data_IF_361821628532
#
_entry.id   IF_361821628532
#
_cell.length_a   1.000
_cell.length_b   1.000
_cell.length_c   1.000
_cell.angle_alpha   90.00
_cell.angle_beta   90.00
_cell.angle_gamma   90.00
#
_symmetry.space_group_name_H-M   'P 1'
#
loop_
_entity.id
_entity.type
_entity.pdbx_description
1 polymer ?
#
# COMPACT_ATOMS: atom_id res chain seq x y z
N UNK A 1 -14.54 11.69 -36.99
CA UNK A 1 -14.11 11.22 -35.36
C UNK A 1 -12.64 11.25 -35.81
N UNK A 2 -11.51 11.69 -34.87
CA UNK A 2 -10.14 11.29 -34.90
C UNK A 2 -10.08 9.98 -35.22
N UNK A 3 -9.77 9.00 -36.22
CA UNK A 3 -9.26 8.04 -35.75
C UNK A 3 -7.67 7.49 -35.11
N UNK A 4 -7.95 7.38 -34.16
CA UNK A 4 -7.01 7.38 -33.15
C UNK A 4 -6.09 5.85 -33.88
N UNK A 5 -5.01 5.60 -33.85
CA UNK A 5 -4.26 4.62 -34.26
C UNK A 5 -3.16 4.48 -34.17
N UNK A 6 -2.32 3.47 -33.72
CA UNK A 6 -0.90 3.01 -33.27
C UNK A 6 0.11 2.67 -35.00
N UNK A 7 1.11 3.35 -35.22
CA UNK A 7 2.01 3.02 -36.42
C UNK A 7 3.16 2.08 -35.90
N UNK A 8 3.58 1.08 -36.54
CA UNK A 8 4.24 0.38 -36.05
C UNK A 8 5.16 0.03 -37.26
N UNK A 9 6.74 -0.23 -37.44
CA UNK A 9 7.87 -0.03 -38.53
C UNK A 9 8.76 -0.60 -37.91
N UNK A 10 9.22 -2.05 -39.17
CA UNK A 10 10.50 -2.29 -39.04
C UNK A 10 11.87 -2.14 -40.07
N UNK A 11 12.44 -1.71 -39.39
CA UNK A 11 13.62 -0.49 -40.26
C UNK A 11 14.91 -1.24 -40.30
N UNK A 12 14.68 -2.84 -40.20
CA UNK A 12 16.43 -3.66 -40.23
C UNK A 12 16.71 -3.20 -41.62
N UNK A 13 18.04 -2.55 -42.14
CA UNK A 13 18.61 -2.38 -43.01
C UNK A 13 19.70 -2.90 -42.90
N UNK A 14 20.44 -3.85 -42.17
CA UNK A 14 21.67 -4.45 -41.67
C UNK A 14 21.77 -5.96 -41.16
N UNK A 15 20.81 -5.72 -40.55
CA UNK A 15 20.63 -7.27 -39.44
C UNK A 15 20.51 -8.56 -39.66
N UNK A 16 21.13 -9.69 -39.12
CA UNK A 16 21.08 -11.13 -40.13
C UNK A 16 19.41 -11.76 -39.83
N UNK A 17 18.59 -11.85 -39.02
CA UNK A 17 17.09 -11.55 -39.22
C UNK A 17 16.43 -10.12 -39.84
N UNK A 18 15.64 -10.42 -40.93
CA UNK A 18 15.45 -9.09 -41.48
C UNK A 18 13.82 -8.98 -41.48
N UNK A 19 12.96 -10.41 -41.18
CA UNK A 19 12.19 -10.15 -40.65
C UNK A 19 11.06 -10.36 -39.60
N UNK A 20 10.48 -9.06 -39.04
CA UNK A 20 9.61 -9.45 -37.71
C UNK A 20 8.29 -10.05 -37.60
N UNK A 21 8.29 -11.12 -36.95
CA UNK A 21 6.19 -11.45 -37.12
C UNK A 21 5.77 -10.85 -35.58
N UNK A 22 4.82 -10.42 -35.53
CA UNK A 22 4.52 -9.34 -34.26
C UNK A 22 2.81 -10.14 -34.30
N UNK A 23 2.71 -10.90 -33.06
CA UNK A 23 1.76 -11.32 -32.70
C UNK A 23 0.75 -10.75 -31.81
N UNK A 24 1.33 -9.50 -31.00
CA UNK A 24 0.89 -8.29 -30.19
C UNK A 24 1.12 -7.35 -30.21
N UNK A 25 0.53 -5.92 -30.39
CA UNK A 25 1.26 -4.79 -29.33
C UNK A 25 0.59 -4.31 -28.12
N UNK A 26 1.34 -3.65 -27.18
CA UNK A 26 0.51 -3.14 -26.34
C UNK A 26 0.85 -1.76 -25.88
N UNK A 27 0.38 -0.84 -25.52
CA UNK A 27 0.10 0.73 -25.39
C UNK A 27 -0.28 0.88 -24.09
N UNK A 28 0.20 1.03 -23.11
CA UNK A 28 0.25 0.60 -21.52
C UNK A 28 -0.16 2.38 -21.28
N UNK A 29 -0.87 3.33 -20.64
CA UNK A 29 -1.12 4.48 -20.26
C UNK A 29 -1.45 4.61 -18.29
N UNK A 30 -0.81 4.08 -17.57
CA UNK A 30 -0.91 4.01 -16.22
C UNK A 30 -1.55 5.38 -15.27
N UNK A 31 -1.26 6.48 -15.65
CA UNK A 31 -1.22 7.75 -15.37
C UNK A 31 -2.91 8.25 -15.87
N UNK A 32 -3.38 7.49 -16.73
CA UNK A 32 -4.96 7.53 -17.11
C UNK A 32 -5.64 6.67 -17.00
N UNK A 33 -4.87 5.03 -16.46
CA UNK A 33 -5.31 3.61 -16.02
C UNK A 33 -6.27 3.09 -17.89
N UNK A 34 -5.51 3.12 -18.48
CA UNK A 34 -5.29 2.26 -20.42
C UNK A 34 -4.54 1.65 -20.45
N UNK A 35 -5.46 0.44 -20.91
CA UNK A 35 -4.19 -0.07 -21.83
C UNK A 35 -4.97 -0.74 -23.24
N UNK A 36 -4.05 -0.57 -24.26
CA UNK A 36 -4.99 -0.81 -25.89
C UNK A 36 -4.06 -1.75 -26.05
N UNK A 37 -4.68 -3.12 -26.34
CA UNK A 37 -3.83 -4.11 -27.13
C UNK A 37 -4.27 -4.33 -28.39
N UNK A 38 -3.23 -3.94 -29.91
CA UNK A 38 -3.46 -4.07 -30.96
C UNK A 38 -2.93 -5.78 -31.36
N UNK A 39 -3.79 -6.83 -31.90
CA UNK A 39 -3.74 -7.76 -32.69
C UNK A 39 -3.20 -7.56 -33.97
N UNK A 40 -1.94 -8.28 -33.77
CA UNK A 40 -1.22 -7.57 -35.00
C UNK A 40 -0.80 -9.14 -36.18
N UNK A 41 -0.40 -10.22 -35.75
CA UNK A 41 -0.47 -11.72 -35.99
C UNK A 41 0.17 -11.28 -37.41
N UNK A 42 0.93 -10.43 -37.52
CA UNK A 42 1.74 -10.46 -39.11
C UNK A 42 3.28 -10.19 -39.44
N UNK A 43 3.58 -10.77 -40.22
CA UNK A 43 5.00 -10.60 -40.67
C UNK A 43 5.07 -8.55 -40.93
N UNK A 44 6.07 -8.01 -40.38
CA UNK A 44 6.60 -7.00 -41.54
C UNK A 44 8.08 -7.13 -41.68
N UNK A 45 7.59 -7.41 -42.99
CA UNK A 45 9.24 -7.89 -43.59
C UNK A 45 8.84 -7.75 -45.28
N UNK A 46 10.38 -7.31 -45.82
CA UNK A 46 10.15 -7.15 -47.56
C UNK A 46 9.73 -8.31 -47.87
N UNK A 47 10.66 -9.16 -47.64
CA UNK A 47 11.01 -10.67 -47.62
C UNK A 47 9.85 -11.96 -47.77
N UNK A 48 9.07 -11.43 -46.36
CA UNK A 48 7.48 -12.35 -45.91
C UNK A 48 5.81 -11.78 -46.22
N UNK A 49 5.22 -12.70 -46.59
CA UNK A 49 3.61 -11.68 -46.83
C UNK A 49 3.75 -10.86 -48.11
N UNK A 50 3.38 -9.87 -47.79
CA UNK A 50 2.80 -8.84 -48.70
C UNK A 50 4.05 -7.69 -48.76
N UNK A 51 5.29 -7.99 -48.14
CA UNK A 51 6.42 -7.06 -48.28
C UNK A 51 6.32 -5.92 -47.40
N UNK A 52 5.21 -5.51 -46.78
CA UNK A 52 5.14 -4.48 -45.97
C UNK A 52 5.63 -4.59 -44.38
N UNK A 53 6.77 -3.68 -44.10
CA UNK A 53 7.28 -3.46 -42.76
C UNK A 53 6.87 -2.35 -42.46
N UNK A 54 5.84 -1.51 -42.52
CA UNK A 54 5.34 -0.54 -41.89
C UNK A 54 3.79 -1.05 -41.73
N UNK A 55 2.82 -0.61 -40.74
CA UNK A 55 1.73 -0.89 -40.77
C UNK A 55 0.71 0.20 -39.63
N UNK A 56 -0.43 0.35 -39.78
CA UNK A 56 -1.60 1.14 -38.96
C UNK A 56 -2.27 0.63 -38.67
N UNK A 57 -2.84 0.01 -37.28
CA UNK A 57 -3.02 -0.31 -36.38
C UNK A 57 -4.45 0.52 -35.95
N UNK A 58 -5.88 0.77 -36.40
CA UNK A 58 -6.89 1.31 -35.51
C UNK A 58 -7.09 0.92 -33.81
N UNK A 59 -7.26 1.72 -33.18
CA UNK A 59 -7.65 1.46 -31.81
C UNK A 59 -9.24 0.75 -31.99
N UNK A 60 -9.72 0.05 -31.45
CA UNK A 60 -10.88 -0.80 -31.13
C UNK A 60 -11.23 -0.55 -30.11
N UNK A 61 -12.55 -0.16 -29.54
CA UNK A 61 -12.74 0.09 -28.26
C UNK A 61 -12.74 -1.69 -27.63
N UNK A 62 -13.33 -2.20 -27.80
CA UNK A 62 -13.06 -3.91 -27.17
C UNK A 62 -11.97 -4.10 -26.80
N UNK A 63 -10.49 -3.86 -27.56
CA UNK A 63 -9.62 -4.07 -26.87
C UNK A 63 -8.76 -2.61 -26.22
N UNK A 64 -9.93 -1.45 -25.49
CA UNK A 64 -9.66 -0.54 -24.67
C UNK A 64 -9.56 -1.42 -22.80
N UNK A 65 -8.41 -1.68 -22.39
CA UNK A 65 -8.91 -2.11 -20.67
C UNK A 65 -8.78 -0.73 -20.37
N UNK A 66 -9.20 -0.54 -19.48
CA UNK A 66 -9.85 0.91 -17.95
C UNK A 66 -9.90 0.12 -17.03
N UNK A 67 -8.65 0.63 -16.14
CA UNK A 67 -7.97 0.33 -14.82
C UNK A 67 -8.14 1.19 -13.85
N UNK A 68 -7.62 1.47 -12.87
CA UNK A 68 -7.36 2.81 -11.46
C UNK A 68 -6.30 3.29 -11.91
N UNK A 69 -6.23 4.58 -12.41
CA UNK A 69 -4.84 5.33 -12.50
C UNK A 69 -3.93 5.05 -11.57
N UNK A 70 -2.82 5.18 -11.90
CA UNK A 70 -1.85 4.56 -10.95
C UNK A 70 -0.83 6.13 -10.94
N UNK A 71 -0.69 6.72 -9.74
CA UNK A 71 0.52 7.85 -9.84
C UNK A 71 1.72 7.55 -9.41
N UNK A 72 2.46 8.70 -9.77
CA UNK A 72 3.84 8.36 -9.65
C UNK A 72 3.95 9.42 -8.52
N UNK A 73 4.93 8.57 -7.48
CA UNK A 73 5.21 9.47 -5.89
C UNK A 73 6.75 9.51 -6.12
N UNK A 74 7.14 10.15 -5.34
CA UNK A 74 8.73 10.28 -4.28
C UNK A 74 8.28 9.86 -3.07
N UNK A 75 8.69 8.82 -2.67
CA UNK A 75 8.83 8.73 -1.16
C UNK A 75 10.09 8.85 -0.62
N UNK A 76 10.16 9.67 0.49
CA UNK A 76 11.07 9.91 1.70
C UNK A 76 10.69 8.86 2.66
N UNK A 77 12.19 8.37 3.35
CA UNK A 77 11.59 7.82 4.67
C UNK A 77 13.25 8.37 5.43
N UNK A 78 12.68 8.83 6.49
CA UNK A 78 14.19 9.21 6.82
C UNK A 78 14.22 8.35 8.47
N UNK A 79 15.23 7.37 8.78
CA UNK A 79 15.16 7.00 9.90
C UNK A 79 15.97 7.57 11.18
N UNK A 80 15.78 7.50 12.21
CA UNK A 80 16.16 8.13 13.33
C UNK A 80 17.18 8.19 13.01
N UNK A 81 18.23 8.76 13.57
CA UNK A 81 19.95 8.55 14.11
C UNK A 81 19.79 7.98 16.02
N UNK A 82 19.51 7.26 16.39
CA UNK A 82 19.37 6.30 17.17
C UNK A 82 20.25 5.17 17.30
N UNK A 83 20.79 4.01 18.14
CA UNK A 83 21.52 3.29 18.40
C UNK A 83 20.62 1.66 18.05
N UNK A 84 20.42 1.11 16.83
CA UNK A 84 20.04 0.03 16.71
C UNK A 84 18.61 0.50 15.58
N UNK A 85 18.58 1.89 15.45
CA UNK A 85 17.50 2.63 14.30
C UNK A 85 17.48 1.71 13.05
N UNK A 86 18.10 1.53 12.68
CA UNK A 86 18.04 0.32 11.32
C UNK A 86 17.47 -0.82 10.74
N UNK A 87 16.79 -1.38 9.70
CA UNK A 87 16.26 -2.60 9.80
C UNK A 87 16.75 -3.30 8.43
N UNK A 88 17.40 -4.35 8.60
CA UNK A 88 17.09 -5.69 7.98
C UNK A 88 15.84 -6.25 7.18
N UNK A 89 14.87 -5.65 7.62
CA UNK A 89 13.62 -6.46 7.53
C UNK A 89 12.91 -5.71 5.57
N UNK A 90 12.26 -6.76 4.86
CA UNK A 90 11.76 -6.06 3.73
C UNK A 90 10.37 -4.52 4.25
N UNK A 91 10.57 -3.30 4.02
CA UNK A 91 9.60 -2.62 4.21
C UNK A 91 8.47 -2.06 3.69
N UNK A 92 7.16 -2.01 3.72
CA UNK A 92 5.64 -2.16 2.85
C UNK A 92 5.40 -0.85 3.33
N UNK A 93 4.69 -0.45 2.49
CA UNK A 93 3.97 0.64 2.74
C UNK A 93 2.19 0.67 1.81
N UNK A 94 1.39 1.89 2.17
CA UNK A 94 0.21 1.25 2.20
C UNK A 94 -0.49 2.73 1.66
N UNK A 95 -1.39 3.20 1.14
CA UNK A 95 -2.15 4.56 0.71
C UNK A 95 -3.37 4.26 1.42
N UNK A 96 -3.95 6.09 1.97
CA UNK A 96 -5.05 5.49 1.95
C UNK A 96 -5.72 6.94 1.42
N UNK A 97 -6.71 7.24 1.14
CA UNK A 97 -6.98 8.69 0.51
C UNK A 97 -8.78 8.50 0.48
N UNK A 98 -9.40 9.69 0.12
CA UNK A 98 -10.75 10.28 -0.51
C UNK A 98 -11.47 8.92 -1.20
N UNK A 99 -10.31 8.25 -2.29
CA UNK A 99 -11.04 7.27 -3.43
C UNK A 99 -10.47 5.91 -3.11
N UNK A 100 -10.33 5.63 -1.75
CA UNK A 100 -10.02 4.50 -1.47
C UNK A 100 -8.35 4.08 -0.57
N UNK A 101 -8.11 2.59 -1.09
CA UNK A 101 -6.95 2.15 -0.29
C UNK A 101 -6.32 1.71 -1.79
N UNK A 102 -4.57 2.22 -1.40
CA UNK A 102 -3.85 1.53 -2.65
C UNK A 102 -3.33 -0.07 -2.42
N UNK A 103 -3.06 -0.97 -3.33
CA UNK A 103 -2.40 -2.29 -3.02
C UNK A 103 -1.19 -1.75 -1.76
N UNK A 104 -1.20 -2.93 -1.39
CA UNK A 104 0.55 -3.07 -0.28
C UNK A 104 1.69 -2.71 -1.40
N UNK A 105 2.60 -1.86 -1.25
CA UNK A 105 4.13 -2.23 -1.80
C UNK A 105 4.96 -2.17 -0.65
N UNK A 106 5.90 -3.49 -1.44
CA UNK A 106 7.23 -3.71 -0.58
C UNK A 106 7.90 -2.91 -1.15
N UNK A 107 8.76 -2.25 -0.56
CA UNK A 107 9.77 -1.29 -0.82
C UNK A 107 10.97 -2.12 -1.16
N UNK A 108 11.83 -1.71 -2.61
CA UNK A 108 12.57 -2.21 -2.91
C UNK A 108 13.95 -1.72 -1.94
N UNK A 109 14.59 -2.82 -1.18
CA UNK A 109 16.29 -3.10 -0.41
C UNK A 109 16.97 -2.85 -1.20
N UNK A 110 17.63 -2.02 -1.27
CA UNK A 110 19.17 -1.75 -2.04
C UNK A 110 20.26 -1.63 -0.49
N UNK A 111 20.86 -2.25 -0.58
CA UNK A 111 22.01 -2.53 0.61
C UNK A 111 22.19 -1.60 1.72
N UNK A 112 22.26 -0.51 1.29
CA UNK A 112 21.82 0.48 2.64
C UNK A 112 20.48 1.41 2.91
N UNK A 113 19.30 0.95 2.48
CA UNK A 113 18.14 1.83 2.64
C UNK A 113 17.73 1.57 4.11
N UNK A 114 16.94 2.32 4.80
CA UNK A 114 16.20 2.19 6.11
C UNK A 114 17.72 1.85 7.20
N UNK A 115 18.89 1.91 6.93
CA UNK A 115 19.88 2.28 8.25
C UNK A 115 19.70 3.65 8.91
N UNK A 116 20.05 3.37 9.94
CA UNK A 116 20.37 4.32 11.25
C UNK A 116 21.04 5.46 10.33
N UNK A 117 20.34 6.55 10.43
CA UNK A 117 20.17 8.11 10.13
C UNK A 117 20.21 8.08 8.43
N UNK A 118 19.77 7.62 7.94
CA UNK A 118 19.65 7.60 6.02
C UNK A 118 17.99 8.50 6.31
N UNK A 119 18.17 9.04 4.85
CA UNK A 119 17.23 9.53 4.39
C UNK A 119 16.78 8.65 3.17
N UNK A 120 16.40 7.90 2.79
CA UNK A 120 15.78 7.40 1.62
C UNK A 120 14.62 7.34 0.76
N UNK A 121 15.28 8.23 -0.16
CA UNK A 121 14.12 8.50 -1.73
C UNK A 121 14.12 7.34 -2.63
N UNK A 122 12.43 7.12 -2.72
CA UNK A 122 12.65 6.33 -3.49
C UNK A 122 11.41 6.14 -4.35
N UNK A 123 11.54 6.27 -5.42
CA UNK A 123 10.32 6.65 -6.63
C UNK A 123 9.64 5.35 -6.58
N UNK A 124 8.27 5.37 -6.52
CA UNK A 124 7.30 4.68 -6.60
C UNK A 124 5.92 5.31 -7.06
N UNK A 125 5.37 4.01 -8.42
CA UNK A 125 3.99 4.28 -8.71
C UNK A 125 2.85 3.30 -7.34
N UNK A 126 1.49 3.76 -7.46
CA UNK A 126 1.08 3.19 -6.61
C UNK A 126 -0.73 4.09 -7.43
N UNK A 127 -2.34 2.91 -7.15
CA UNK A 127 -3.32 3.84 -7.46
C UNK A 127 -3.77 5.22 -6.82
N UNK A 128 -4.73 5.55 -7.00
CA UNK A 128 -5.22 7.32 -7.41
C UNK A 128 -5.48 6.94 -6.15
N UNK A 129 -5.59 7.10 -5.09
CA UNK A 129 -6.13 7.45 -3.82
C UNK A 129 -6.88 8.23 -3.79
N UNK A 130 -7.04 9.47 -4.74
CA UNK A 130 -7.63 10.89 -4.45
C UNK A 130 -6.78 11.35 -2.72
N UNK A 131 -6.75 12.55 -2.41
CA UNK A 131 -6.42 13.32 -1.18
C UNK A 131 -6.25 12.14 -0.09
N UNK A 132 -4.42 12.11 -0.06
CA UNK A 132 -3.94 11.33 1.19
C UNK A 132 -5.02 11.50 3.32
N UNK A 133 -5.18 10.48 3.43
CA UNK A 133 -5.82 10.49 4.76
C UNK A 133 -4.56 9.86 6.03
N UNK A 134 -4.18 8.88 5.64
CA UNK A 134 -3.03 8.20 5.93
C UNK A 134 -2.20 7.52 5.50
N UNK A 135 -1.21 7.08 5.63
CA UNK A 135 -0.07 5.75 5.31
C UNK A 135 0.06 4.89 6.35
N UNK A 136 -0.11 3.43 5.78
CA UNK A 136 0.34 2.60 7.15
C UNK A 136 1.69 2.14 6.35
N UNK A 137 3.08 2.36 7.09
CA UNK A 137 3.98 1.67 7.42
C UNK A 137 4.15 0.71 7.92
N UNK A 138 4.49 -0.78 7.76
CA UNK A 138 5.01 -1.69 7.59
C UNK A 138 6.32 -2.26 7.68
N UNK A 139 6.55 -3.93 8.23
CA UNK A 139 7.99 -4.72 7.82
C UNK A 139 7.57 -5.88 8.26
N UNK A 140 8.32 -6.82 7.57
CA UNK A 140 8.34 -8.38 8.02
C UNK A 140 8.49 -8.95 9.27
N UNK A 141 9.33 -8.34 10.02
CA UNK A 141 10.36 -8.82 11.16
C UNK A 141 11.23 -10.17 10.37
N UNK A 142 11.55 -9.95 9.36
CA UNK A 142 12.59 -10.99 9.12
C UNK A 142 13.77 -9.93 8.92
N UNK A 143 15.00 -11.37 9.04
CA UNK A 143 16.66 -10.82 8.84
C UNK A 143 17.01 -10.36 10.37
N UNK A 144 18.46 -9.76 10.60
CA UNK A 144 18.69 -9.94 11.56
C UNK A 144 18.58 -8.75 12.53
N UNK A 145 18.36 -7.66 12.10
CA UNK A 145 18.21 -6.02 12.67
C UNK A 145 16.12 -6.18 12.86
N UNK A 146 15.99 -6.77 12.95
CA UNK A 146 14.05 -6.60 13.43
C UNK A 146 13.73 -5.33 13.71
N UNK A 147 14.01 -4.82 14.30
CA UNK A 147 13.51 -3.70 14.74
C UNK A 147 13.45 -2.26 14.00
N UNK A 148 12.88 -1.42 13.97
CA UNK A 148 12.84 -0.12 12.98
C UNK A 148 12.91 1.04 13.77
N UNK A 149 13.15 2.34 13.62
CA UNK A 149 12.87 3.44 14.26
C UNK A 149 13.01 4.64 13.00
N UNK A 150 11.70 4.36 12.05
CA UNK A 150 11.63 5.67 11.01
C UNK A 150 11.22 6.71 11.85
N UNK A 151 11.54 7.91 11.76
CA UNK A 151 11.22 9.30 12.00
C UNK A 151 10.52 10.30 11.40
N UNK A 152 10.50 9.89 10.28
CA UNK A 152 9.88 10.79 9.04
C UNK A 152 9.24 10.30 7.84
N UNK A 153 8.23 10.43 7.28
CA UNK A 153 7.71 9.75 6.00
C UNK A 153 7.14 10.69 5.41
N UNK A 154 8.05 11.26 3.80
CA UNK A 154 7.63 12.32 3.25
C UNK A 154 6.63 11.47 1.52
N UNK A 155 5.85 12.07 0.83
CA UNK A 155 5.23 11.13 -0.57
C UNK A 155 5.39 12.60 -0.89
N UNK A 156 5.43 13.06 -1.89
CA UNK A 156 5.20 13.80 -3.16
C UNK A 156 4.28 13.70 -4.10
N UNK A 157 3.68 14.15 -4.01
CA UNK A 157 2.90 13.73 -5.59
C UNK A 157 3.36 14.22 -6.41
N UNK A 158 4.09 14.44 -7.90
CA UNK A 158 4.40 15.05 -8.70
C UNK A 158 3.08 15.78 -9.51
N UNK A 159 1.94 14.88 -9.92
CA UNK A 159 1.08 15.56 -10.69
C UNK A 159 0.18 16.32 -10.06
N UNK A 160 -0.42 16.73 -8.67
CA UNK A 160 -0.57 17.02 -8.35
C UNK A 160 0.27 18.24 -7.54
N UNK A 161 1.38 18.22 -7.33
CA UNK A 161 2.05 19.24 -6.65
C UNK A 161 1.55 19.56 -4.67
N UNK A 162 1.83 18.11 -4.30
CA UNK A 162 1.09 18.04 -2.85
C UNK A 162 2.19 16.89 -2.23
N UNK A 163 3.24 17.95 -1.38
CA UNK A 163 3.64 17.16 -0.17
C UNK A 163 3.11 16.80 0.84
N UNK A 164 2.88 15.22 1.57
CA UNK A 164 2.46 14.94 3.06
C UNK A 164 3.41 14.34 3.46
N UNK A 165 3.45 14.97 4.93
CA UNK A 165 4.03 14.20 5.65
C UNK A 165 3.50 13.53 6.57
N UNK A 166 4.54 12.40 7.28
CA UNK A 166 3.65 11.39 8.06
C UNK A 166 4.96 11.62 9.72
N UNK A 167 4.33 11.98 10.66
CA UNK A 167 5.57 11.74 11.81
C UNK A 167 5.41 10.28 12.03
N UNK A 168 6.70 10.01 12.30
CA UNK A 168 6.84 8.42 13.16
C UNK A 168 7.45 8.92 14.32
N UNK A 169 7.33 8.74 15.56
CA UNK A 169 7.91 8.87 16.52
C UNK A 169 8.12 7.43 17.49
N UNK A 170 8.12 6.38 16.65
CA UNK A 170 7.95 5.21 17.50
C UNK A 170 8.40 4.15 16.95
N UNK A 171 9.22 3.05 17.46
CA UNK A 171 9.46 1.88 17.05
C UNK A 171 8.83 1.16 16.73
N UNK A 172 8.62 0.57 15.15
CA UNK A 172 8.23 -0.83 14.74
C UNK A 172 9.32 -1.81 15.05
N UNK A 173 8.75 -2.43 16.46
CA UNK A 173 9.08 -3.30 16.59
C UNK A 173 8.16 -4.14 17.69
N UNK A 174 8.41 -5.98 17.89
CA UNK A 174 7.85 -6.65 18.83
C UNK A 174 7.95 -6.55 20.31
N UNK A 175 9.09 -5.57 21.01
CA UNK A 175 9.81 -5.58 22.02
C UNK A 175 10.32 -4.00 22.50
N UNK A 176 10.99 -3.36 21.30
CA UNK A 176 10.63 -1.55 21.76
C UNK A 176 9.19 -0.96 21.39
N UNK A 177 9.69 0.33 22.02
CA UNK A 177 8.29 1.44 21.64
C UNK A 177 7.23 1.27 22.56
N UNK A 178 6.72 2.23 22.56
CA UNK A 178 5.10 1.72 23.01
C UNK A 178 3.92 0.61 22.70
N UNK A 179 3.95 1.40 21.04
CA UNK A 179 3.32 0.06 20.36
C UNK A 179 3.25 -1.50 20.58
N UNK A 180 4.48 -1.39 20.37
CA UNK A 180 5.33 -3.48 20.03
C UNK A 180 4.65 -3.64 18.82
N UNK A 181 4.45 -2.84 17.61
CA UNK A 181 4.08 -3.42 16.73
C UNK A 181 4.64 -3.24 15.62
N UNK A 182 4.91 -4.01 14.21
CA UNK A 182 5.85 -3.88 13.41
C UNK A 182 5.11 -3.12 12.41
N UNK A 183 3.60 -2.46 12.76
CA UNK A 183 2.99 -1.19 11.25
C UNK A 183 2.40 -0.85 12.28
N UNK A 184 2.18 0.61 11.38
CA UNK A 184 2.00 1.87 11.94
C UNK A 184 1.36 2.48 11.10
N UNK A 185 0.07 2.90 11.17
CA UNK A 185 -0.86 4.00 11.00
C UNK A 185 -0.76 5.71 11.31
N UNK A 186 -0.36 6.60 10.14
CA UNK A 186 -0.19 8.00 10.17
C UNK A 186 -0.59 8.43 9.50
N UNK A 187 -1.46 9.41 10.27
CA UNK A 187 -2.19 10.67 9.73
C UNK A 187 -1.47 11.54 8.57
N UNK A 188 -2.06 11.84 7.31
CA UNK A 188 -1.44 12.63 6.58
C UNK A 188 -1.47 14.20 7.19
N UNK A 189 -0.20 14.73 7.04
CA UNK A 189 -0.06 15.93 7.02
C UNK A 189 0.54 16.94 6.22
N UNK A 190 -0.52 18.32 5.90
CA UNK A 190 -0.09 18.93 5.04
C UNK A 190 -0.87 20.08 5.31
N UNK A 191 0.66 21.27 4.85
CA UNK A 191 1.01 22.44 5.85
C UNK A 191 0.45 22.70 7.29
N UNK A 192 1.46 21.47 7.97
CA UNK A 192 1.29 21.55 9.12
C UNK A 192 -0.16 21.28 10.13
N UNK A 193 -0.79 20.95 8.74
CA UNK A 193 -2.53 20.45 9.42
C UNK A 193 -3.03 18.83 8.99
N UNK A 194 -2.96 18.07 10.19
CA UNK A 194 -3.41 16.85 10.11
C UNK A 194 -4.64 16.84 9.61
N UNK A 195 -4.77 15.32 8.40
CA UNK A 195 -5.99 14.81 7.96
C UNK A 195 -6.73 13.96 8.61
N UNK A 196 -6.47 13.84 9.51
CA UNK A 196 -6.98 12.67 10.40
C UNK A 196 -6.99 12.70 11.53
N UNK A 197 -7.57 12.73 13.41
CA UNK A 197 -7.03 13.12 14.29
C UNK A 197 -7.22 11.31 14.77
N UNK A 198 -6.51 11.42 15.83
CA UNK A 198 -6.72 10.58 17.06
C UNK A 198 -8.35 10.33 17.83
N UNK A 199 -8.52 8.97 18.08
CA UNK A 199 -10.29 8.78 19.04
C UNK A 199 -9.73 7.51 19.43
N UNK A 200 -10.48 8.09 20.89
CA UNK A 200 -10.21 6.36 21.76
C UNK A 200 -11.67 6.18 21.60
N UNK A 201 -11.21 4.87 21.40
CA UNK A 201 -12.51 3.24 21.16
C UNK A 201 -12.63 2.74 22.74
N UNK A 202 -14.16 2.90 22.75
CA UNK A 202 -14.36 1.18 23.87
C UNK A 202 -15.00 0.24 23.57
N UNK A 203 -14.09 -0.67 23.06
CA UNK A 203 -14.68 -1.69 22.52
C UNK A 203 -15.22 -2.79 23.96
N UNK A 204 -16.20 -3.28 23.64
CA UNK A 204 -16.79 -4.40 24.74
C UNK A 204 -17.14 -5.11 24.22
N UNK A 205 -16.29 -6.62 24.55
CA UNK A 205 -16.41 -7.81 24.69
C UNK A 205 -16.98 -9.03 25.62
N UNK A 206 -17.86 -9.79 25.01
CA UNK A 206 -18.64 -10.83 26.59
C UNK A 206 -18.33 -11.70 25.75
N UNK A 207 -17.54 -12.75 26.59
CA UNK A 207 -17.86 -14.19 26.29
C UNK A 207 -19.19 -14.93 26.93
N UNK A 208 -19.44 -15.65 26.42
CA UNK A 208 -20.64 -16.46 26.64
C UNK A 208 -20.56 -17.47 27.78
N UNK A 209 -21.47 -17.73 28.85
CA UNK A 209 -21.49 -18.77 29.87
C UNK A 209 -21.46 -20.56 29.14
N UNK A 210 -21.42 -20.38 27.60
CA UNK A 210 -21.11 -22.19 27.35
C UNK A 210 -19.96 -22.38 28.00
N UNK A 211 -20.03 -23.90 28.34
CA UNK A 211 -18.78 -24.44 28.69
C UNK A 211 -17.39 -24.40 27.51
N UNK A 212 -16.40 -24.01 27.98
CA UNK A 212 -15.55 -24.02 27.13
C UNK A 212 -15.32 -22.59 26.08
N UNK A 213 -16.09 -21.86 26.36
CA UNK A 213 -16.06 -20.57 25.57
C UNK A 213 -15.43 -19.31 25.78
N UNK A 214 -13.96 -19.46 26.70
CA UNK A 214 -13.10 -18.76 26.67
C UNK A 214 -11.69 -19.37 26.14
N UNK A 215 -10.99 -18.25 26.08
CA UNK A 215 -9.72 -18.41 25.27
C UNK A 215 -8.78 -17.49 26.17
N UNK A 216 -7.34 -18.45 25.71
CA UNK A 216 -6.26 -17.99 26.23
C UNK A 216 -5.29 -17.23 25.34
N UNK A 217 -5.83 -17.71 23.87
CA UNK A 217 -5.42 -17.07 22.72
C UNK A 217 -5.24 -15.41 22.88
N UNK A 218 -4.51 -15.24 21.81
CA UNK A 218 -3.79 -13.79 21.78
C UNK A 218 -5.43 -13.27 20.33
N UNK A 219 -6.41 -12.07 20.98
CA UNK A 219 -7.25 -12.25 20.39
C UNK A 219 -7.23 -10.13 19.48
N UNK A 220 -7.50 -10.22 18.90
CA UNK A 220 -7.08 -8.79 18.04
C UNK A 220 -8.36 -8.72 17.26
N UNK A 221 -8.81 -7.09 16.97
CA UNK A 221 -9.54 -6.63 16.17
C UNK A 221 -9.23 -5.84 15.13
N UNK A 222 -10.20 -5.75 14.01
CA UNK A 222 -9.57 -4.74 13.00
C UNK A 222 -11.10 -3.70 12.76
N UNK A 223 -11.06 -2.52 12.79
CA UNK A 223 -12.34 -1.89 12.46
C UNK A 223 -11.90 -1.70 11.08
N UNK A 224 -13.06 -1.21 10.67
CA UNK A 224 -13.16 -0.38 9.26
C UNK A 224 -13.59 0.94 8.80
N UNK A 225 -14.30 1.78 8.73
CA UNK A 225 -13.80 2.84 7.79
C UNK A 225 -13.94 3.56 6.67
N UNK A 226 -14.50 4.99 6.59
CA UNK A 226 -14.77 5.77 5.27
C UNK A 226 -13.03 5.81 4.83
N UNK A 227 -12.14 5.72 5.68
CA UNK A 227 -10.38 5.84 5.69
C UNK A 227 -9.87 4.43 5.48
N UNK A 228 -10.43 3.50 5.15
CA UNK A 228 -10.09 2.34 5.22
C UNK A 228 -10.26 1.72 6.85
N UNK A 229 -9.35 0.17 6.88
CA UNK A 229 -9.02 -0.03 8.03
C UNK A 229 -8.17 0.32 9.34
N UNK A 230 -8.04 -0.29 10.39
CA UNK A 230 -7.13 0.09 11.52
C UNK A 230 -5.79 -0.85 11.91
N UNK A 231 -5.96 -1.92 10.36
CA UNK A 231 -4.86 -3.41 10.82
C UNK A 231 -5.56 -3.97 12.01
N UNK A 232 -4.91 -4.95 12.55
CA UNK A 232 -5.15 -5.82 13.88
C UNK A 232 -4.53 -5.10 14.90
N UNK A 233 -5.40 -4.84 15.75
CA UNK A 233 -5.08 -3.97 16.71
C UNK A 233 -5.38 -4.93 18.21
N UNK A 234 -4.45 -5.09 18.80
CA UNK A 234 -4.49 -6.89 19.97
C UNK A 234 -5.20 -6.05 20.96
N UNK A 235 -5.76 -6.89 21.70
CA UNK A 235 -6.84 -6.52 23.24
C UNK A 235 -5.90 -6.96 23.90
N UNK A 236 -5.01 -7.16 24.59
CA UNK A 236 -3.81 -7.80 25.47
C UNK A 236 -4.38 -7.34 26.97
N UNK A 237 -4.64 -6.18 27.46
CA UNK A 237 -5.67 -5.77 28.66
C UNK A 237 -6.94 -5.00 28.39
N UNK A 238 -8.01 -6.24 29.31
CA UNK A 238 -8.96 -5.14 29.32
C UNK A 238 -9.01 -4.06 30.64
N UNK A 239 -9.97 -3.27 30.52
CA UNK A 239 -9.83 -2.23 32.17
C UNK A 239 -10.64 -2.86 33.08
N UNK A 240 -11.05 -4.11 33.09
CA UNK A 240 -12.02 -4.51 33.86
C UNK A 240 -11.47 -5.66 34.39
N UNK A 241 -10.68 -6.68 33.71
CA UNK A 241 -10.36 -7.66 34.21
C UNK A 241 -8.72 -8.76 33.61
N UNK A 242 -8.28 -9.32 34.61
CA UNK A 242 -6.58 -9.40 34.24
C UNK A 242 -7.09 -10.64 33.10
N UNK A 243 -8.04 -11.56 33.12
CA UNK A 243 -8.06 -12.82 32.41
C UNK A 243 -9.11 -12.23 31.34
N UNK A 244 -8.71 -11.52 30.19
CA UNK A 244 -9.84 -11.11 29.38
C UNK A 244 -10.70 -11.49 28.20
N UNK A 245 -10.87 -12.66 28.00
CA UNK A 245 -11.97 -13.70 27.60
C UNK A 245 -12.19 -15.18 28.14
N UNK A 246 -11.89 -15.23 29.61
CA UNK A 246 -12.74 -16.21 30.47
C UNK A 246 -13.90 -16.30 30.30
N UNK A 247 -14.97 -17.85 30.11
CA UNK A 247 -16.25 -17.84 30.46
C UNK A 247 -16.84 -17.17 31.66
N UNK A 248 -17.74 -17.34 31.27
CA UNK A 248 -18.94 -16.87 32.03
C UNK A 248 -18.81 -15.09 32.74
N UNK A 249 -17.63 -14.57 31.57
CA UNK A 249 -17.29 -12.83 32.00
C UNK A 249 -18.38 -11.99 31.22
N UNK A 250 -18.58 -10.76 32.79
CA UNK A 250 -19.52 -9.70 32.74
C UNK A 250 -18.55 -9.11 31.53
N UNK A 251 -19.33 -8.12 30.47
CA UNK A 251 -18.90 -7.20 29.73
C UNK A 251 -17.32 -6.67 29.40
N UNK A 252 -16.69 -7.04 29.30
CA UNK A 252 -15.14 -6.62 28.97
C UNK A 252 -15.19 -5.54 27.80
N UNK A 253 -14.18 -4.35 28.72
CA UNK A 253 -13.97 -2.76 28.41
C UNK A 253 -12.64 -3.01 27.95
N UNK A 254 -12.44 -3.04 26.91
CA UNK A 254 -10.79 -2.68 26.16
C UNK A 254 -10.74 -0.92 25.72
N UNK A 255 -10.09 -0.29 26.11
CA UNK A 255 -9.67 1.18 25.58
C UNK A 255 -8.18 1.01 24.60
N UNK A 256 -8.73 1.16 23.46
CA UNK A 256 -7.74 1.42 22.38
C UNK A 256 -7.91 3.09 21.62
N UNK A 257 -6.80 3.45 21.50
CA UNK A 257 -6.85 4.74 20.62
C UNK A 257 -5.68 4.70 19.41
N UNK A 258 -6.58 4.76 18.28
CA UNK A 258 -5.86 5.21 17.03
C UNK A 258 -6.69 6.45 16.06
N UNK A 259 -6.74 6.31 14.90
CA UNK A 259 -7.08 7.45 14.28
C UNK A 259 -8.17 7.19 13.69
N UNK A 260 -8.84 8.52 14.07
CA UNK A 260 -10.11 8.59 13.12
C UNK A 260 -10.94 7.71 11.91
N UNK A 261 -11.79 6.76 11.96
CA UNK A 261 -12.08 5.63 11.01
C UNK A 261 -13.50 6.82 10.55
N UNK A 262 -13.97 7.74 11.20
CA UNK A 262 -15.29 7.98 10.68
C UNK A 262 -16.33 6.69 10.34
N UNK A 263 -16.91 6.09 11.19
CA UNK A 263 -17.46 5.01 11.32
C UNK A 263 -18.94 5.43 10.67
N UNK A 264 -19.46 4.84 9.56
CA UNK A 264 -20.92 4.84 8.99
C UNK A 264 -21.74 3.82 9.23
N UNK A 265 -20.97 2.48 9.35
CA UNK A 265 -21.49 0.99 9.22
C UNK A 265 -20.09 -0.21 10.07
N UNK A 266 -20.41 -0.46 10.37
CA UNK A 266 -19.56 -1.43 11.13
C UNK A 266 -19.49 -2.70 10.25
N UNK A 267 -18.75 -3.02 9.42
CA UNK A 267 -18.22 -4.72 9.84
C UNK A 267 -17.18 -4.90 10.64
N UNK A 268 -16.90 -5.02 11.43
CA UNK A 268 -15.47 -5.70 12.39
C UNK A 268 -15.54 -7.00 12.01
N UNK A 269 -14.25 -7.36 11.71
CA UNK A 269 -14.03 -8.80 12.33
C UNK A 269 -12.91 -8.97 13.38
N UNK A 270 -13.35 -10.06 13.61
CA UNK A 270 -12.84 -10.39 14.99
C UNK A 270 -11.55 -11.58 14.93
N UNK A 271 -10.22 -11.54 15.31
CA UNK A 271 -9.46 -13.14 14.37
C UNK A 271 -9.49 -13.62 15.80
N UNK A 272 -9.09 -14.69 16.39
CA UNK A 272 -8.72 -15.34 17.03
C UNK A 272 -7.59 -16.34 16.50
N UNK A 273 -6.22 -16.25 17.16
CA UNK A 273 -5.00 -17.03 16.37
C UNK A 273 -4.85 -17.90 17.28
#
# INVERSE_FOLDING_TARGET
>A
MPVHTANLTNDAIMAAQVGWNVDSLIVDMPTIGKRITFPIHTWLAKDKLDGKTTRRFPVHENNVITYKPMIPYTLTIKTANVEGAGTDCTVYIQLFGLDGTSRELALEKMENRFERDSDDTIPIELEAVGHLRKIRIRHDGMGQRKDWRPEVVQIHDIQNLVLYHFQCDDWLSPTLGFRKMLHLDLPAIIDGVPQLSYKAYKIYVQTSNVLGAGTDAAVYIRLFGEYGDSGDLHLAKSSTHKDPFETNHVRKVFRISGLSFRIFTMLSHLIVN
#
